data_IF_329773973367
#
_entry.id   IF_329773973367
#
_cell.length_a   1.000
_cell.length_b   1.000
_cell.length_c   1.000
_cell.angle_alpha   90.00
_cell.angle_beta   90.00
_cell.angle_gamma   90.00
#
_symmetry.space_group_name_H-M   'P 1'
#
loop_
_entity.id
_entity.type
_entity.pdbx_description
1 polymer ?
#
# COMPACT_ATOMS: atom_id res chain seq x y z
N UNK A 1 1.67 -7.46 11.27
CA UNK A 1 2.39 -6.54 10.22
C UNK A 1 1.76 -6.75 8.77
N UNK A 2 1.64 -7.96 8.41
CA UNK A 2 0.80 -7.60 6.77
C UNK A 2 -1.16 -6.99 6.83
N UNK A 3 -1.41 -7.26 8.54
CA UNK A 3 -2.98 -6.68 8.38
C UNK A 3 -2.58 -5.22 8.09
N UNK A 4 -1.36 -4.57 8.33
CA UNK A 4 -1.34 -3.16 8.65
C UNK A 4 -0.93 -2.60 7.34
N UNK A 5 -0.31 -3.18 6.81
CA UNK A 5 0.00 -3.41 5.69
C UNK A 5 -1.54 -3.12 4.43
N UNK A 6 -2.26 -4.04 4.26
CA UNK A 6 -3.91 -4.10 4.16
C UNK A 6 -4.57 -3.07 4.15
N UNK A 7 -4.47 -3.02 5.96
CA UNK A 7 -5.29 -2.14 6.28
C UNK A 7 -5.07 -0.52 6.06
N UNK A 8 -3.94 -0.09 5.70
CA UNK A 8 -2.78 1.37 4.85
C UNK A 8 -3.61 1.44 3.87
N UNK A 9 -3.19 0.29 2.79
CA UNK A 9 -3.39 0.40 1.20
C UNK A 9 -4.77 0.74 1.06
N UNK A 10 -5.85 -0.13 1.89
CA UNK A 10 -7.08 0.26 1.89
C UNK A 10 -7.92 1.44 2.35
N UNK A 11 -7.20 2.03 3.53
CA UNK A 11 -7.65 3.29 3.69
C UNK A 11 -7.37 4.79 2.94
N UNK A 12 -6.21 4.55 2.43
CA UNK A 12 -5.47 5.36 1.08
C UNK A 12 -6.48 5.48 0.03
N UNK A 13 -6.58 3.94 -0.06
CA UNK A 13 -7.47 4.13 -1.66
C UNK A 13 -9.35 4.58 -1.37
N UNK A 14 -9.63 4.66 -0.17
CA UNK A 14 -10.90 4.90 0.16
C UNK A 14 -10.90 6.64 -0.03
N UNK A 15 -9.92 7.45 0.50
CA UNK A 15 -9.43 8.05 1.09
C UNK A 15 -9.10 8.81 -0.47
N UNK A 16 -9.03 8.49 -1.17
CA UNK A 16 -8.45 9.18 -2.82
C UNK A 16 -9.88 8.64 -3.64
N UNK A 17 -10.38 8.06 -3.41
CA UNK A 17 -11.52 8.23 -3.88
C UNK A 17 -12.62 9.20 -3.17
N UNK A 18 -12.02 9.75 -2.27
CA UNK A 18 -13.00 11.23 -1.62
C UNK A 18 -14.10 10.40 -0.09
N UNK A 19 -13.20 9.10 0.40
CA UNK A 19 -14.13 8.98 1.79
C UNK A 19 -13.09 8.59 3.02
N UNK A 20 -13.19 9.06 3.59
CA UNK A 20 -12.46 8.86 5.19
C UNK A 20 -12.86 7.66 6.25
N UNK A 21 -12.70 6.74 5.99
CA UNK A 21 -13.05 5.84 6.93
C UNK A 21 -12.68 6.20 8.13
N UNK A 22 -13.41 5.98 9.34
CA UNK A 22 -12.58 5.93 11.10
C UNK A 22 -12.04 4.90 11.27
N UNK A 23 -11.50 3.91 10.73
CA UNK A 23 -11.22 3.01 11.26
C UNK A 23 -10.56 2.15 10.26
N UNK A 24 -9.72 1.36 10.70
CA UNK A 24 -8.71 0.50 9.97
C UNK A 24 -9.09 -0.81 9.77
N UNK A 25 -9.15 -1.26 8.75
CA UNK A 25 -9.90 -3.18 9.02
C UNK A 25 -8.27 -3.94 9.16
N UNK A 26 -8.30 -5.32 9.37
CA UNK A 26 -7.57 -6.18 9.57
C UNK A 26 -7.25 -6.41 10.87
N UNK A 27 -7.61 -6.23 11.91
CA UNK A 27 -7.73 -6.93 13.58
C UNK A 27 -8.90 -7.77 13.55
N UNK A 28 -9.38 -8.09 12.38
CA UNK A 28 -10.58 -9.22 12.56
C UNK A 28 -10.04 -10.37 12.05
N UNK A 29 -8.79 -10.27 11.35
CA UNK A 29 -8.43 -11.50 10.15
C UNK A 29 -7.53 -12.46 10.78
N UNK A 30 -8.31 -13.55 10.69
CA UNK A 30 -7.64 -14.51 11.71
C UNK A 30 -6.21 -15.42 11.17
N UNK A 31 -6.51 -15.54 9.80
CA UNK A 31 -5.37 -16.01 8.62
C UNK A 31 -4.88 -14.91 7.70
N UNK A 32 -3.48 -15.94 7.11
CA UNK A 32 -2.89 -14.89 5.74
C UNK A 32 -3.75 -15.49 4.33
N UNK A 33 -4.05 -16.67 4.51
CA UNK A 33 -5.00 -16.94 3.40
C UNK A 33 -6.01 -15.88 3.08
N UNK A 34 -6.84 -15.62 4.19
CA UNK A 34 -8.56 -14.91 4.45
C UNK A 34 -7.85 -12.99 4.03
N UNK A 35 -6.30 -12.74 4.42
CA UNK A 35 -5.92 -11.81 4.67
C UNK A 35 -5.08 -11.36 3.16
N UNK A 36 -5.22 -12.56 2.26
CA UNK A 36 -4.97 -11.96 0.98
C UNK A 36 -5.80 -12.26 0.15
N UNK A 37 -6.79 -12.93 0.03
CA UNK A 37 -8.19 -12.93 -0.29
C UNK A 37 -8.74 -11.42 -0.39
N UNK A 38 -8.40 -10.95 0.73
CA UNK A 38 -9.50 -9.25 0.86
C UNK A 38 -8.09 -8.59 0.23
N UNK A 39 -6.67 -8.62 0.47
CA UNK A 39 -6.02 -7.62 -0.02
C UNK A 39 -5.99 -7.88 -1.58
N UNK A 40 -5.72 -9.19 -2.49
CA UNK A 40 -6.42 -9.31 -3.87
C UNK A 40 -7.74 -8.31 -4.12
N UNK A 41 -8.54 -8.10 -3.65
CA UNK A 41 -9.55 -7.08 -3.84
C UNK A 41 -9.58 -5.51 -4.05
N UNK A 42 -8.61 -5.27 -2.63
CA UNK A 42 -7.93 -3.98 -2.92
C UNK A 42 -7.00 -3.67 -3.60
N UNK A 43 -6.06 -4.69 -3.78
CA UNK A 43 -4.86 -4.15 -4.67
C UNK A 43 -5.52 -3.63 -7.11
N UNK A 44 -6.61 -4.98 -6.86
CA UNK A 44 -7.12 -4.73 -8.06
C UNK A 44 -8.08 -3.52 -8.14
N UNK A 45 -8.61 -2.72 -7.30
CA UNK A 45 -9.48 -1.88 -7.19
C UNK A 45 -8.43 -0.65 -7.06
N UNK A 46 -7.18 -0.28 -6.52
CA UNK A 46 -5.68 0.36 -6.31
C UNK A 46 -5.56 -0.05 -7.67
N UNK A 47 -5.18 -0.50 -8.53
CA UNK A 47 -4.64 -1.40 -9.67
C UNK A 47 -5.60 -0.44 -11.03
N UNK A 48 -6.80 -0.37 -10.80
CA UNK A 48 -7.74 0.22 -11.61
C UNK A 48 -8.38 1.72 -11.21
N UNK A 49 -7.98 1.90 -10.24
CA UNK A 49 -7.65 3.60 -10.00
C UNK A 49 -6.75 3.96 -10.46
N UNK A 50 -5.60 3.63 -10.39
CA UNK A 50 -4.48 4.17 -10.66
C UNK A 50 -4.29 4.25 -11.95
N UNK A 51 -4.86 3.20 -13.12
CA UNK A 51 -4.49 3.17 -14.85
C UNK A 51 -6.50 4.43 -15.20
N UNK A 52 -6.98 4.43 -14.04
CA UNK A 52 -7.79 5.60 -14.85
C UNK A 52 -7.24 7.16 -14.95
N UNK A 53 -6.47 7.35 -14.15
CA UNK A 53 -6.09 8.49 -13.79
C UNK A 53 -5.00 8.93 -14.93
N UNK A 54 -5.11 10.36 -14.96
CA UNK A 54 -4.61 10.96 -15.90
C UNK A 54 -3.57 11.97 -15.43
N UNK A 55 -2.10 12.25 -16.27
CA UNK A 55 -0.78 13.25 -15.59
C UNK A 55 -1.23 14.50 -14.74
N UNK A 56 -2.67 15.31 -15.21
CA UNK A 56 -3.08 16.25 -14.60
C UNK A 56 -3.43 15.72 -13.29
N UNK A 57 -4.06 14.54 -13.30
CA UNK A 57 -4.82 14.69 -11.25
C UNK A 57 -3.87 14.08 -10.42
N UNK A 58 -2.59 13.98 -10.87
CA UNK A 58 -1.36 13.95 -9.74
C UNK A 58 -1.53 15.07 -9.38
N UNK A 59 -1.76 16.17 -9.38
CA UNK A 59 -1.80 17.61 -8.92
C UNK A 59 -3.57 17.88 -8.34
N UNK A 60 -4.55 17.07 -8.71
CA UNK A 60 -5.86 17.04 -7.52
C UNK A 60 -5.35 16.69 -6.32
N UNK A 61 -5.88 17.66 -5.65
CA UNK A 61 -6.28 18.21 -4.13
C UNK A 61 -7.06 16.67 -3.69
N UNK A 62 -6.70 16.06 -2.36
CA UNK A 62 -7.41 15.22 -1.90
C UNK A 62 -7.71 15.52 -1.10
N UNK A 63 -9.30 15.71 -0.62
CA UNK A 63 -9.47 16.08 0.71
C UNK A 63 -9.56 15.16 2.19
N UNK A 64 -9.17 14.72 2.76
CA UNK A 64 -9.51 13.62 3.97
C UNK A 64 -9.65 13.65 5.04
N UNK A 65 -9.74 13.00 5.79
CA UNK A 65 -9.57 13.08 8.00
C UNK A 65 -8.76 11.80 8.09
N UNK A 66 -7.91 12.07 9.02
CA UNK A 66 -7.16 11.04 9.27
C UNK A 66 -8.62 10.30 10.50
N UNK A 67 -7.84 9.04 10.71
CA UNK A 67 -8.84 8.02 12.30
C UNK A 67 -9.36 8.69 13.38
N UNK A 68 -8.68 10.06 13.93
CA UNK A 68 -9.22 10.91 14.87
C UNK A 68 -10.27 11.46 14.35
N UNK A 69 -10.52 12.25 12.89
CA UNK A 69 -11.49 12.65 12.29
C UNK A 69 -11.07 14.22 12.04
N UNK A 70 -9.36 14.19 12.31
CA UNK A 70 -8.63 15.71 11.80
C UNK A 70 -8.71 16.08 10.30
N UNK A 71 -8.86 17.15 9.76
CA UNK A 71 -8.94 17.36 8.32
C UNK A 71 -7.87 17.23 8.00
N UNK A 72 -7.39 17.56 6.43
CA UNK A 72 -6.22 17.68 5.92
C UNK A 72 -6.08 17.65 4.82
N UNK A 73 -5.44 18.36 3.54
CA UNK A 73 -5.53 18.45 2.19
C UNK A 73 -4.09 17.91 1.71
N UNK A 74 -4.18 17.04 0.53
CA UNK A 74 -2.91 16.98 0.04
C UNK A 74 -2.71 16.76 -1.44
N UNK A 75 -2.10 16.97 -2.37
CA UNK A 75 -1.97 16.66 -3.60
C UNK A 75 -2.00 14.84 -3.76
N UNK A 76 -2.35 14.56 -4.45
CA UNK A 76 -2.77 12.83 -4.66
C UNK A 76 -1.77 12.53 -5.52
N UNK A 77 -0.40 13.21 -5.93
CA UNK A 77 0.79 12.18 -6.44
C UNK A 77 1.48 11.88 -5.59
N UNK A 78 2.01 12.91 -4.39
CA UNK A 78 2.35 12.88 -3.12
C UNK A 78 2.11 11.81 -2.34
N UNK A 79 0.96 11.55 -1.98
CA UNK A 79 -0.27 10.50 -1.24
C UNK A 79 -0.03 9.11 -2.09
N UNK A 80 0.17 9.08 -3.19
CA UNK A 80 0.53 8.11 -4.14
C UNK A 80 1.69 7.34 -3.65
N UNK A 81 2.46 8.48 -3.64
CA UNK A 81 4.17 7.97 -3.57
C UNK A 81 4.38 7.64 -2.17
N UNK A 82 3.82 8.28 -0.92
CA UNK A 82 3.63 8.15 0.11
C UNK A 82 3.05 6.65 0.50
N UNK A 83 2.00 5.96 -0.04
CA UNK A 83 1.82 4.74 0.50
C UNK A 83 2.95 3.71 -0.52
N UNK A 84 3.34 3.90 -1.16
CA UNK A 84 4.67 2.84 -1.76
C UNK A 84 5.95 3.21 -0.63
N UNK A 85 5.85 3.82 -0.43
CA UNK A 85 7.01 4.31 0.98
C UNK A 85 6.76 3.72 1.86
N UNK A 86 5.50 4.31 2.04
CA UNK A 86 5.11 3.53 3.89
C UNK A 86 5.10 1.64 3.54
N UNK A 87 4.38 1.33 2.97
CA UNK A 87 4.85 -0.06 2.31
C UNK A 87 6.27 -0.87 2.13
N UNK A 88 7.15 -0.04 1.95
CA UNK A 88 8.63 -0.12 1.72
C UNK A 88 8.91 -0.71 3.10
N UNK A 89 8.68 0.75 3.97
CA UNK A 89 8.92 0.56 5.31
C UNK A 89 8.89 -0.23 6.35
N UNK A 90 7.01 -0.88 5.92
CA UNK A 90 6.98 -1.96 6.86
C UNK A 90 6.98 -3.27 6.51
N UNK A 91 7.35 -3.44 4.95
CA UNK A 91 8.40 -4.59 4.34
C UNK A 91 9.70 -4.79 4.75
N UNK A 92 10.05 -3.54 5.07
CA UNK A 92 11.55 -4.24 6.30
C UNK A 92 11.68 -4.70 7.14
N UNK A 93 10.77 -3.94 7.87
CA UNK A 93 10.47 -4.78 9.40
C UNK A 93 9.78 -6.21 9.26
N UNK A 94 8.66 -6.72 8.52
CA UNK A 94 8.39 -8.03 8.46
C UNK A 94 9.79 -8.89 7.83
N UNK A 95 11.09 -8.40 6.68
CA UNK A 95 11.99 -8.52 6.35
C UNK A 95 12.77 -9.39 7.35
N UNK A 96 12.77 -8.33 8.31
CA UNK A 96 13.59 -8.14 10.03
C UNK A 96 13.40 -9.48 10.43
N UNK A 97 11.85 -9.73 10.45
CA UNK A 97 10.99 -10.29 11.41
C UNK A 97 11.28 -12.15 10.60
N UNK A 98 11.46 -12.09 9.45
CA UNK A 98 11.82 -13.59 8.81
C UNK A 98 13.09 -13.87 9.01
N UNK A 99 14.37 -13.06 8.88
CA UNK A 99 15.58 -13.07 9.20
C UNK A 99 15.81 -13.85 10.36
N UNK A 100 15.04 -13.31 11.58
CA UNK A 100 15.14 -14.04 12.31
C UNK A 100 14.45 -15.32 12.79
N UNK A 101 14.16 -15.56 11.99
CA UNK A 101 13.30 -17.04 12.30
C UNK A 101 13.45 -18.15 10.65
N UNK A 102 13.77 -17.82 9.80
CA UNK A 102 14.00 -18.24 8.39
C UNK A 102 15.36 -17.90 7.91
N UNK A 103 15.89 -16.93 7.88
CA UNK A 103 17.02 -16.29 6.96
C UNK A 103 16.49 -15.45 6.44
N UNK A 104 17.33 -14.63 5.89
CA UNK A 104 16.87 -13.37 5.06
C UNK A 104 15.46 -13.46 3.38
N UNK A 105 14.57 -12.66 3.07
CA UNK A 105 13.88 -12.81 2.33
C UNK A 105 15.10 -12.54 1.06
N UNK A 106 14.03 -12.99 -0.12
CA UNK A 106 15.02 -12.31 -1.51
C UNK A 106 15.19 -10.75 -1.34
N UNK A 107 15.39 -10.22 -2.28
CA UNK A 107 15.67 -8.72 -2.47
C UNK A 107 14.78 -8.19 -2.60
N UNK A 108 14.72 -6.47 -2.22
CA UNK A 108 13.30 -6.13 -2.52
C UNK A 108 13.19 -5.02 -3.49
N UNK A 109 14.59 -4.54 -3.65
CA UNK A 109 15.50 -3.66 -4.42
C UNK A 109 14.72 -3.17 -5.69
N UNK A 110 14.51 -1.60 -6.04
CA UNK A 110 13.59 -1.32 -7.47
C UNK A 110 14.68 -1.28 -8.75
N UNK A 111 15.87 -1.88 -8.46
CA UNK A 111 17.05 -1.93 -9.40
C UNK A 111 16.54 -3.66 -9.93
N UNK A 112 16.46 -4.42 -8.25
CA UNK A 112 16.53 -6.03 -8.58
C UNK A 112 14.96 -6.41 -9.65
N UNK A 113 14.19 -5.66 -9.13
CA UNK A 113 12.89 -5.41 -10.01
C UNK A 113 13.28 -4.72 -11.38
N UNK A 114 13.84 -4.21 -12.04
CA UNK A 114 13.65 -3.59 -13.52
C UNK A 114 14.89 -4.68 -13.93
N UNK A 115 15.95 -5.11 -13.48
CA UNK A 115 16.46 -6.08 -13.68
C UNK A 115 15.81 -7.37 -14.34
N UNK A 116 14.96 -8.09 -13.56
CA UNK A 116 14.21 -8.65 -13.43
C UNK A 116 13.09 -8.65 -15.01
N UNK A 117 12.34 -7.39 -14.71
CA UNK A 117 11.38 -6.74 -15.75
C UNK A 117 12.44 -6.91 -16.82
N UNK A 118 13.50 -6.52 -17.44
CA UNK A 118 13.92 -6.17 -18.48
C UNK A 118 15.11 -7.29 -19.07
N UNK A 119 14.58 -8.68 -18.36
CA UNK A 119 15.35 -9.85 -18.52
C UNK A 119 16.92 -9.86 -18.24
N UNK A 120 17.07 -9.25 -17.72
CA UNK A 120 19.06 -9.07 -16.99
C UNK A 120 19.33 -10.00 -15.96
N UNK A 121 18.42 -10.24 -15.06
CA UNK A 121 18.62 -11.13 -14.32
C UNK A 121 17.20 -12.47 -13.78
N UNK A 122 17.53 -13.54 -13.84
CA UNK A 122 16.30 -14.53 -13.22
C UNK A 122 16.21 -14.36 -11.88
#
# INVERSE_FOLDING_TARGET
MFAHLYGADWIWLMRWKGTSPAKLPGGEIESLAALREKWDAVEKEQQAFIESLAPADLGRVVDYKNTEGKPFRLPLGPLLQHVANHATHHRSEIATMLTMIHGSPPPTDLAIYQLIQSGQTS
#
